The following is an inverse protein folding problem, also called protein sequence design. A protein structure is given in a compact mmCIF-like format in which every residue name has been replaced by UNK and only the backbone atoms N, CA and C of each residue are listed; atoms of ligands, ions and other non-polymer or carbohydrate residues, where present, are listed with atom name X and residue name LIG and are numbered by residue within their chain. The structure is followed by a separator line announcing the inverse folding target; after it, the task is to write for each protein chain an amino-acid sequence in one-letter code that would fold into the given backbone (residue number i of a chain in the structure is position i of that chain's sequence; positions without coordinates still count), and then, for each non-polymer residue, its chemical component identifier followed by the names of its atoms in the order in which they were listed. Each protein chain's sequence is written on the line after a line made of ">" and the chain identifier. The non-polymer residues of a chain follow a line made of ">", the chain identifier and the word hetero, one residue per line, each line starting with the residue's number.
data_IF_068212419218
#
_entry.id   IF_068212419218
#
_cell.length_a   1.000
_cell.length_b   1.000
_cell.length_c   1.000
_cell.angle_alpha   90.00
_cell.angle_beta   90.00
_cell.angle_gamma   90.00
#
_symmetry.space_group_name_H-M   'P 1'
#
loop_
_entity.id
_entity.type
_entity.pdbx_description
1 polymer ?
#
# COMPACT_ATOMS: atom_id res chain seq x y z
N UNK A 1 13.90 -16.93 5.29
CA UNK A 1 14.06 -16.47 6.80
C UNK A 1 15.83 -16.11 6.38
N UNK A 2 15.32 -15.00 7.36
CA UNK A 2 16.80 -13.99 7.85
C UNK A 2 17.98 -14.98 8.43
N UNK A 3 18.56 -15.27 7.33
CA UNK A 3 20.17 -15.82 7.74
C UNK A 3 20.75 -15.45 8.81
N UNK A 4 20.62 -13.98 9.25
CA UNK A 4 21.84 -13.58 10.31
C UNK A 4 21.13 -12.88 11.37
N UNK A 5 19.94 -12.70 11.34
CA UNK A 5 18.90 -12.44 12.42
C UNK A 5 18.87 -11.58 12.56
N UNK A 6 17.53 -10.18 13.22
CA UNK A 6 17.44 -8.64 12.82
C UNK A 6 18.35 -7.98 13.81
N UNK A 7 19.15 -7.10 12.77
CA UNK A 7 20.19 -6.13 13.16
C UNK A 7 20.05 -4.89 13.37
N UNK A 8 19.03 -4.15 12.33
CA UNK A 8 18.36 -2.74 12.36
C UNK A 8 16.79 -2.84 12.02
N UNK A 9 16.52 -2.48 13.10
CA UNK A 9 15.08 -2.05 12.77
C UNK A 9 14.70 -0.56 12.37
N UNK A 10 13.93 -0.78 11.40
CA UNK A 10 13.24 0.99 10.64
C UNK A 10 12.01 1.07 11.84
N UNK A 11 11.96 2.05 12.05
CA UNK A 11 10.75 2.91 12.66
C UNK A 11 9.77 4.06 11.62
N UNK A 12 8.57 3.97 11.27
CA UNK A 12 7.53 4.67 11.02
C UNK A 12 6.66 5.00 11.84
N UNK A 13 6.52 6.49 12.28
CA UNK A 13 5.98 7.00 12.96
C UNK A 13 4.35 7.65 12.71
N UNK A 14 3.49 7.36 13.07
CA UNK A 14 1.59 8.01 12.46
C UNK A 14 2.24 10.29 12.36
N UNK A 15 1.83 10.65 12.04
CA UNK A 15 2.17 11.98 11.99
C UNK A 15 1.13 12.60 13.02
N UNK A 16 2.04 13.62 13.61
CA UNK A 16 0.97 14.41 14.57
C UNK A 16 0.69 13.18 16.19
N UNK A 17 1.03 12.41 16.25
CA UNK A 17 0.53 11.33 17.51
C UNK A 17 1.32 11.10 18.02
N UNK A 18 1.19 11.96 19.57
CA UNK A 18 2.00 11.96 20.51
C UNK A 18 2.55 10.66 20.98
N UNK A 19 1.49 9.53 21.42
CA UNK A 19 1.99 8.67 22.07
C UNK A 19 2.18 7.38 20.85
N UNK A 20 2.38 7.97 19.70
CA UNK A 20 3.11 6.78 18.82
C UNK A 20 4.31 7.37 18.97
N UNK A 21 4.94 8.81 19.11
CA UNK A 21 6.00 9.21 19.46
C UNK A 21 6.75 8.90 20.68
N UNK A 22 5.91 8.64 21.84
CA UNK A 22 6.39 8.03 23.22
C UNK A 22 6.58 6.52 22.81
N UNK A 23 5.96 5.72 22.17
CA UNK A 23 6.05 4.77 21.84
C UNK A 23 7.42 3.79 21.10
N UNK A 24 8.01 4.69 20.40
CA UNK A 24 8.82 5.21 19.37
C UNK A 24 10.35 5.11 20.68
N UNK A 25 10.31 5.76 21.17
CA UNK A 25 11.30 6.37 22.44
C UNK A 25 11.20 4.46 23.39
N UNK A 26 10.57 4.18 23.68
CA UNK A 26 10.04 3.16 24.93
C UNK A 26 10.53 2.17 23.44
N UNK A 27 10.76 1.45 22.32
CA UNK A 27 11.14 0.79 21.39
C UNK A 27 12.62 1.28 21.24
N UNK A 28 12.98 2.67 21.49
CA UNK A 28 14.61 2.76 21.17
C UNK A 28 15.40 2.50 22.00
N UNK A 29 15.07 2.89 23.29
CA UNK A 29 15.49 1.88 24.58
C UNK A 29 15.47 0.22 24.74
N UNK A 30 14.24 -0.40 24.50
CA UNK A 30 14.03 -1.83 24.25
C UNK A 30 15.22 -2.24 23.19
N UNK A 31 15.28 -1.73 22.06
CA UNK A 31 16.39 -2.63 21.46
C UNK A 31 17.81 -2.17 21.53
N UNK A 32 18.15 -0.91 22.06
CA UNK A 32 19.28 -0.20 23.01
C UNK A 32 20.24 -1.86 23.66
N UNK A 33 19.12 -2.08 24.69
CA UNK A 33 19.40 -2.75 25.65
C UNK A 33 19.63 -4.22 24.84
N UNK A 34 19.29 -4.66 23.78
CA UNK A 34 19.77 -5.92 22.82
C UNK A 34 20.36 -5.62 21.81
N UNK A 35 21.35 -4.23 21.82
CA UNK A 35 22.30 -4.20 20.64
C UNK A 35 21.51 -4.30 19.18
N UNK A 36 20.72 -3.93 19.03
CA UNK A 36 19.72 -3.91 18.32
C UNK A 36 19.37 -2.14 17.59
N UNK A 37 19.90 -2.02 16.39
CA UNK A 37 20.16 -0.48 15.73
C UNK A 37 18.57 -0.02 15.64
N UNK A 38 18.14 0.80 15.68
CA UNK A 38 17.17 1.75 15.36
C UNK A 38 17.59 2.82 14.48
N UNK A 39 16.64 3.01 13.56
CA UNK A 39 16.35 3.86 12.40
C UNK A 39 15.09 4.50 11.67
N UNK A 40 14.80 5.75 12.42
CA UNK A 40 13.46 6.25 11.74
C UNK A 40 14.11 6.78 10.84
N UNK A 41 12.43 7.36 9.60
CA UNK A 41 11.92 8.04 8.95
C UNK A 41 11.30 9.14 9.60
N UNK A 42 11.79 10.57 10.43
CA UNK A 42 10.64 11.22 10.77
C UNK A 42 9.92 12.29 9.70
N UNK A 43 8.62 12.42 10.13
CA UNK A 43 8.32 13.51 9.91
C UNK A 43 8.37 14.76 9.78
N UNK A 44 8.63 15.57 8.73
CA UNK A 44 9.02 16.34 8.21
C UNK A 44 9.25 17.54 10.22
N UNK A 45 8.27 17.29 10.48
CA UNK A 45 7.97 18.51 11.79
C UNK A 45 8.19 17.60 12.97
N UNK A 46 8.97 16.79 13.53
CA UNK A 46 9.63 16.24 15.11
C UNK A 46 10.47 15.71 14.71
N UNK A 47 11.29 16.00 16.04
CA UNK A 47 12.68 15.03 16.11
C UNK A 47 11.84 13.55 17.47
N UNK A 48 12.05 12.66 17.11
CA UNK A 48 11.79 11.53 18.19
C UNK A 48 12.46 11.11 18.93
N UNK A 49 12.95 11.23 19.69
CA UNK A 49 13.66 10.50 20.73
C UNK A 49 15.17 10.32 19.69
N UNK A 50 15.88 11.08 19.94
CA UNK A 50 17.90 10.91 19.35
C UNK A 50 17.78 9.64 18.65
N UNK A 51 16.65 9.28 18.05
CA UNK A 51 16.42 8.38 16.59
C UNK A 51 17.05 8.86 15.71
N UNK A 52 17.92 7.77 15.00
CA UNK A 52 19.20 8.40 13.65
C UNK A 52 18.47 8.12 12.62
N UNK A 53 18.10 9.73 12.27
CA UNK A 53 17.38 9.43 11.01
C UNK A 53 18.35 9.06 9.43
N UNK A 54 17.47 8.27 8.82
CA UNK A 54 18.20 7.64 7.71
C UNK A 54 17.26 8.24 6.79
N UNK A 55 17.97 8.78 5.83
CA UNK A 55 17.62 8.91 4.08
C UNK A 55 16.72 7.78 3.45
N UNK A 56 16.06 8.24 2.59
CA UNK A 56 15.11 7.12 2.51
C UNK A 56 15.59 5.62 1.77
N UNK A 57 16.87 6.30 0.65
CA UNK A 57 17.47 4.92 0.34
C UNK A 57 18.45 4.00 1.43
N UNK A 58 19.15 4.17 2.13
CA UNK A 58 19.62 4.44 3.61
C UNK A 58 18.67 3.31 4.09
N UNK A 59 17.37 3.87 4.26
CA UNK A 59 16.51 3.08 5.33
C UNK A 59 15.77 1.71 4.65
N UNK A 60 15.54 1.77 2.82
CA UNK A 60 15.88 0.61 2.66
C UNK A 60 16.35 -0.40 2.52
N UNK A 61 17.76 0.37 2.91
CA UNK A 61 18.81 -0.67 2.47
C UNK A 61 19.43 -1.13 3.57
N UNK A 62 19.05 -0.60 5.01
CA UNK A 62 19.47 -0.72 6.55
C UNK A 62 18.50 -1.46 6.63
N UNK A 63 17.31 -1.40 7.12
CA UNK A 63 16.26 -2.05 7.71
C UNK A 63 15.88 -3.36 7.54
N UNK A 64 16.47 -4.28 8.57
CA UNK A 64 15.39 -5.97 8.72
C UNK A 64 14.14 -6.09 9.13
N UNK A 65 13.55 -5.07 9.27
CA UNK A 65 12.23 -4.89 10.16
C UNK A 65 12.08 -3.58 10.43
N UNK A 66 10.75 -3.70 9.80
CA UNK A 66 10.10 -1.98 10.05
C UNK A 66 9.31 -2.06 10.97
N UNK A 67 8.80 -1.38 11.98
CA UNK A 67 7.69 -1.34 13.10
C UNK A 67 7.02 0.22 13.14
N UNK A 68 6.06 -0.36 12.26
CA UNK A 68 5.32 0.83 12.18
C UNK A 68 3.91 1.27 13.23
N UNK A 69 3.94 2.77 13.56
CA UNK A 69 3.48 3.05 14.77
C UNK A 69 2.31 3.94 14.29
N UNK A 70 1.36 2.87 14.00
CA UNK A 70 -0.39 3.96 13.47
C UNK A 70 -0.83 3.24 12.97
N UNK A 71 -1.61 3.45 11.65
CA UNK A 71 -2.81 2.71 10.96
C UNK A 71 -2.62 2.73 9.88
N UNK A 72 -3.91 1.90 8.86
CA UNK A 72 -3.43 1.25 7.79
C UNK A 72 -3.00 2.51 6.91
N UNK A 73 -3.31 3.65 7.02
CA UNK A 73 -2.64 4.82 6.04
C UNK A 73 -1.07 4.51 5.81
N UNK A 74 -0.23 4.84 7.68
CA UNK A 74 0.93 4.67 7.87
C UNK A 74 1.60 3.39 7.05
N UNK A 75 0.50 2.39 7.20
CA UNK A 75 0.98 1.10 6.86
C UNK A 75 1.41 1.35 4.81
N UNK A 76 0.67 1.59 4.58
CA UNK A 76 0.39 2.33 3.03
C UNK A 76 1.82 2.85 2.79
N UNK A 77 1.84 4.32 3.58
CA UNK A 77 2.76 4.93 3.09
C UNK A 77 4.05 4.36 3.07
N UNK A 78 4.35 3.58 4.36
CA UNK A 78 5.50 2.31 4.97
C UNK A 78 6.53 1.41 3.37
N UNK A 79 4.85 1.16 2.57
CA UNK A 79 4.90 0.43 1.57
C UNK A 79 5.77 0.62 0.42
N UNK A 80 6.24 2.42 0.33
CA UNK A 80 7.06 2.60 -0.75
C UNK A 80 8.34 2.81 -0.15
N UNK A 81 8.68 2.00 1.29
CA UNK A 81 9.79 2.23 1.64
C UNK A 81 10.43 1.03 2.14
N UNK A 82 9.91 -0.41 1.07
CA UNK A 82 10.15 -1.15 1.47
C UNK A 82 11.60 -1.81 0.29
N UNK A 83 11.88 -0.96 -0.87
CA UNK A 83 12.49 -0.94 -2.06
C UNK A 83 12.12 -2.19 -2.56
N UNK A 84 13.29 -2.96 -3.20
CA UNK A 84 13.24 -3.43 -3.59
C UNK A 84 13.99 -4.87 -2.41
N UNK A 85 14.13 -5.29 -1.73
CA UNK A 85 13.85 -5.89 -0.34
C UNK A 85 12.95 -6.95 -0.11
N UNK A 86 12.45 -7.59 0.56
CA UNK A 86 11.47 -8.33 1.01
C UNK A 86 11.81 -8.15 2.53
N UNK A 87 11.42 -6.95 3.04
CA UNK A 87 11.46 -6.76 4.35
C UNK A 87 9.94 -6.74 5.46
N UNK A 88 10.40 -7.55 6.61
CA UNK A 88 8.99 -7.59 7.43
C UNK A 88 8.92 -6.68 7.73
N UNK A 89 7.75 -6.34 7.96
CA UNK A 89 6.52 -5.25 8.68
C UNK A 89 5.99 -5.53 9.49
N UNK A 90 6.14 -4.98 10.87
CA UNK A 90 5.16 -5.17 12.10
C UNK A 90 4.33 -3.78 12.00
N UNK A 91 3.01 -3.83 12.15
CA UNK A 91 2.06 -2.76 12.43
C UNK A 91 1.40 -2.78 13.19
N UNK A 92 1.70 -1.89 14.42
CA UNK A 92 1.25 -1.48 15.66
C UNK A 92 -0.48 -0.06 15.36
N UNK A 93 -0.90 -0.81 16.26
CA UNK A 93 -2.25 0.26 15.65
C UNK A 93 -2.79 0.78 17.15
N UNK A 94 -3.14 1.85 17.50
CA UNK A 94 -3.57 2.45 18.57
C UNK A 94 -5.03 3.21 18.91
N UNK A 95 -5.86 2.42 18.11
CA UNK A 95 -6.94 2.14 18.01
C UNK A 95 -7.69 1.80 17.70
N UNK A 96 -8.99 0.86 16.28
CA UNK A 96 -9.54 0.15 15.83
C UNK A 96 -8.50 -0.24 15.55
N UNK A 97 -8.48 -1.89 15.28
CA UNK A 97 -7.89 -2.98 14.59
C UNK A 97 -8.33 -2.53 12.77
N UNK A 98 -6.97 -2.29 12.05
CA UNK A 98 -6.74 -2.11 10.25
C UNK A 98 -7.28 -2.97 9.83
N UNK A 99 -6.71 -3.49 8.10
CA UNK A 99 -6.83 -4.12 7.05
C UNK A 99 -5.56 -4.61 7.39
N UNK A 100 -4.78 -3.64 7.69
CA UNK A 100 -3.18 -3.82 7.71
C UNK A 100 -2.55 -3.74 9.45
N UNK A 101 -3.11 -2.76 10.03
CA UNK A 101 -2.82 -3.21 11.58
C UNK A 101 -3.45 -3.65 12.49
N UNK A 102 -2.92 -5.00 12.47
CA UNK A 102 -3.59 -5.99 12.75
C UNK A 102 -3.16 -6.33 14.95
N UNK A 103 -1.57 -5.30 14.93
CA UNK A 103 -1.38 -5.64 16.58
C UNK A 103 -1.97 -4.46 17.17
N UNK A 104 -2.05 -4.94 18.45
CA UNK A 104 -2.38 -3.39 19.31
C UNK A 104 -1.27 -3.36 20.08
N UNK A 105 -1.22 -1.89 20.55
CA UNK A 105 -0.02 -1.62 21.52
C UNK A 105 0.52 -2.03 22.44
N UNK A 106 -0.42 -2.90 23.30
CA UNK A 106 -0.21 -3.50 24.25
C UNK A 106 1.04 -5.06 24.03
N UNK A 107 0.46 -5.46 22.43
CA UNK A 107 0.93 -6.84 21.78
C UNK A 107 2.16 -6.61 21.47
N UNK A 108 2.86 -5.68 21.38
CA UNK A 108 3.69 -4.92 20.45
C UNK A 108 5.49 -5.72 20.88
N UNK A 109 5.35 -5.70 22.22
CA UNK A 109 7.01 -5.77 22.69
C UNK A 109 6.84 -7.51 22.91
N UNK A 110 5.72 -8.39 23.01
CA UNK A 110 5.06 -9.51 23.08
C UNK A 110 5.86 -10.12 21.33
N UNK A 111 5.40 -9.40 20.72
CA UNK A 111 5.52 -9.53 19.37
C UNK A 111 6.56 -9.67 18.61
N UNK A 112 7.56 -8.06 19.24
CA UNK A 112 8.87 -8.16 18.80
C UNK A 112 10.13 -9.28 19.43
N UNK A 113 9.48 -9.99 20.43
CA UNK A 113 10.37 -11.10 21.03
C UNK A 113 10.25 -12.30 20.48
N UNK A 114 9.07 -12.48 19.51
CA UNK A 114 8.74 -13.86 18.75
C UNK A 114 9.15 -13.61 17.57
N UNK A 115 9.35 -12.59 17.57
CA UNK A 115 10.01 -11.87 15.82
C UNK A 115 11.84 -12.51 15.69
N UNK A 116 12.18 -12.06 17.08
CA UNK A 116 13.57 -12.10 17.33
C UNK A 116 13.91 -13.51 16.99
N UNK A 117 13.26 -14.09 18.10
CA UNK A 117 13.57 -15.59 18.40
C UNK A 117 12.85 -16.69 16.94
N UNK A 118 12.33 -15.76 15.57
CA UNK A 118 12.16 -16.75 14.76
C UNK A 118 10.40 -17.18 14.77
N UNK A 119 9.98 -16.83 15.85
CA UNK A 119 8.47 -17.24 15.77
C UNK A 119 7.54 -16.81 14.85
N UNK A 120 7.54 -16.44 13.66
CA UNK A 120 6.73 -15.55 13.50
C UNK A 120 5.92 -15.99 11.92
N UNK A 121 4.78 -16.01 11.25
CA UNK A 121 3.66 -15.58 10.25
C UNK A 121 3.94 -14.71 9.80
N UNK A 122 3.75 -14.82 8.35
CA UNK A 122 4.01 -14.01 7.23
C UNK A 122 2.56 -13.82 6.22
N UNK A 123 1.73 -12.55 5.88
CA UNK A 123 1.21 -12.71 5.17
C UNK A 123 1.40 -11.65 3.88
N UNK A 124 2.35 -12.01 3.00
CA UNK A 124 2.70 -11.73 1.40
C UNK A 124 1.59 -11.04 1.13
N UNK A 125 1.62 -9.96 1.03
CA UNK A 125 0.48 -8.37 0.09
C UNK A 125 1.42 -8.51 -1.47
N UNK A 126 0.34 -8.48 -2.31
CA UNK A 126 0.82 -8.37 -4.03
C UNK A 126 1.29 -6.39 -3.47
N UNK A 127 2.08 -6.08 -4.57
CA UNK A 127 2.18 -5.16 -4.83
C UNK A 127 2.26 -4.34 -6.12
N UNK A 128 1.96 -3.58 -6.54
CA UNK A 128 2.07 -3.01 -8.49
C UNK A 128 2.92 -2.07 -8.43
N UNK A 129 3.43 -2.00 -9.68
CA UNK A 129 4.69 -1.44 -10.22
C UNK A 129 3.70 -0.09 -10.86
N UNK A 130 4.52 1.02 -11.30
CA UNK A 130 3.75 2.29 -11.93
C UNK A 130 4.38 2.87 -12.69
N UNK A 131 3.91 3.16 -13.87
CA UNK A 131 4.84 3.84 -14.70
C UNK A 131 4.13 4.76 -15.40
N UNK A 132 4.14 6.39 -15.41
CA UNK A 132 3.38 7.28 -16.04
C UNK A 132 4.18 7.96 -17.03
N UNK A 133 3.79 7.46 -17.95
CA UNK A 133 4.87 7.99 -19.55
C UNK A 133 3.82 9.31 -20.13
N UNK A 134 4.05 10.26 -20.90
CA UNK A 134 3.81 10.91 -21.77
C UNK A 134 4.69 11.04 -23.03
N UNK A 135 4.56 10.15 -23.81
CA UNK A 135 5.02 10.10 -26.07
C UNK A 135 5.96 8.70 -24.87
N UNK A 136 7.30 9.29 -25.42
CA UNK A 136 8.96 8.21 -25.02
C UNK A 136 8.97 9.20 -23.56
N UNK A 137 8.91 10.11 -22.74
CA UNK A 137 9.08 10.37 -21.52
C UNK A 137 8.41 9.88 -20.56
N UNK A 138 9.41 8.91 -19.27
CA UNK A 138 9.00 8.64 -18.12
C UNK A 138 8.55 9.63 -17.21
N UNK A 139 7.69 10.25 -16.84
CA UNK A 139 7.47 11.66 -16.09
C UNK A 139 7.38 11.09 -14.78
N UNK A 140 6.67 9.82 -14.42
CA UNK A 140 6.86 9.14 -12.87
C UNK A 140 6.67 7.71 -12.76
N UNK A 141 7.40 7.24 -11.68
CA UNK A 141 7.48 5.71 -11.67
C UNK A 141 7.05 5.48 -9.72
N UNK A 142 6.20 4.51 -9.22
CA UNK A 142 5.63 4.06 -8.11
C UNK A 142 5.44 2.89 -7.94
N UNK A 143 4.97 2.36 -6.77
CA UNK A 143 4.51 1.38 -6.15
C UNK A 143 3.30 1.21 -5.36
N UNK A 144 2.74 1.00 -5.14
CA UNK A 144 1.53 0.84 -4.66
C UNK A 144 0.51 -0.54 -4.26
N UNK A 145 0.11 -0.49 -2.78
CA UNK A 145 -0.35 -1.93 -2.47
C UNK A 145 -1.37 -1.24 -2.19
N UNK A 146 -2.76 -0.71 -2.27
CA UNK A 146 -3.73 -0.28 -2.29
C UNK A 146 -4.28 -0.60 -3.77
N UNK A 147 -3.81 0.60 -4.49
CA UNK A 147 -4.52 0.90 -5.90
C UNK A 147 -3.72 2.32 -7.18
N UNK A 148 -3.83 1.83 -8.11
CA UNK A 148 -3.30 3.44 -8.70
C UNK A 148 -5.00 3.95 -9.43
N UNK A 149 -5.39 4.74 -9.27
CA UNK A 149 -6.29 5.42 -9.79
C UNK A 149 -6.52 6.41 -10.90
N UNK A 150 -7.00 6.47 -11.92
CA UNK A 150 -7.51 7.46 -12.74
C UNK A 150 -8.85 8.14 -13.01
N UNK A 151 -8.55 9.02 -12.01
CA UNK A 151 -10.12 10.19 -11.79
C UNK A 151 -10.15 11.56 -12.84
N UNK A 152 -11.11 12.29 -12.87
CA UNK A 152 -11.52 13.11 -13.21
C UNK A 152 -11.75 14.49 -12.05
N UNK A 153 -11.11 15.62 -12.69
CA UNK A 153 -11.98 16.57 -11.63
C UNK A 153 -13.32 16.52 -11.39
N UNK A 154 -14.04 17.03 -10.53
CA UNK A 154 -15.28 17.23 -9.83
C UNK A 154 -16.38 17.64 -10.61
N UNK A 155 -15.95 18.88 -11.67
CA UNK A 155 -16.71 19.11 -12.57
C UNK A 155 -16.06 18.84 -14.35
N UNK A 156 -15.26 18.32 -14.49
CA UNK A 156 -14.92 18.09 -15.83
C UNK A 156 -15.63 16.93 -16.25
N UNK A 157 -15.51 16.79 -17.58
CA UNK A 157 -16.45 16.14 -18.78
C UNK A 157 -15.87 14.32 -17.94
N UNK A 158 -17.13 13.29 -18.75
CA UNK A 158 -16.70 12.40 -18.96
C UNK A 158 -15.31 11.59 -19.45
N UNK A 159 -14.53 10.67 -18.84
CA UNK A 159 -13.39 10.59 -19.30
C UNK A 159 -13.68 9.18 -19.95
N UNK A 160 -12.56 8.89 -21.24
CA UNK A 160 -12.58 7.81 -21.78
C UNK A 160 -11.07 7.59 -21.70
N UNK A 161 -11.06 6.07 -21.23
CA UNK A 161 -9.79 5.42 -20.58
C UNK A 161 -9.72 4.27 -21.27
N UNK A 162 -8.59 3.92 -22.16
CA UNK A 162 -7.86 2.94 -23.14
C UNK A 162 -7.58 2.21 -22.49
N UNK A 163 -8.18 0.39 -22.09
CA UNK A 163 -7.32 -0.62 -21.71
C UNK A 163 -7.09 -1.74 -22.55
N UNK A 164 -5.44 -2.12 -22.19
CA UNK A 164 -5.06 -2.99 -22.73
C UNK A 164 -4.67 -4.25 -21.85
N UNK A 165 -4.57 -5.35 -21.80
CA UNK A 165 -3.86 -6.31 -21.04
C UNK A 165 -2.93 -7.23 -22.14
N UNK A 166 -1.82 -7.33 -21.70
CA UNK A 166 -0.64 -8.08 -22.63
C UNK A 166 -0.65 -7.60 -23.91
N UNK A 167 -1.03 -6.24 -24.32
CA UNK A 167 -1.28 -5.89 -25.63
C UNK A 167 -2.45 -6.17 -26.21
N UNK A 168 -3.27 -7.01 -25.70
CA UNK A 168 -4.92 -7.29 -26.19
C UNK A 168 -5.74 -6.04 -25.47
N UNK A 169 -6.02 -5.79 -26.64
CA UNK A 169 -7.77 -4.56 -26.24
C UNK A 169 -8.78 -4.92 -25.38
N UNK A 170 -8.57 -4.18 -24.71
CA UNK A 170 -9.97 -4.94 -23.69
C UNK A 170 -11.29 -4.30 -23.69
N UNK A 171 -10.94 -3.11 -23.23
CA UNK A 171 -12.48 -1.88 -23.35
C UNK A 171 -12.02 -0.32 -23.60
N UNK A 172 -12.42 0.31 -23.93
CA UNK A 172 -12.37 1.98 -23.58
C UNK A 172 -13.51 2.46 -22.72
N UNK A 173 -13.40 2.49 -21.38
CA UNK A 173 -13.85 2.93 -20.57
C UNK A 173 -14.86 4.17 -20.35
N UNK A 174 -15.95 4.83 -20.85
CA UNK A 174 -16.44 5.77 -20.51
C UNK A 174 -16.92 5.93 -18.89
N UNK A 175 -16.11 6.64 -18.35
CA UNK A 175 -16.23 6.65 -16.42
C UNK A 175 -16.16 7.85 -15.67
N UNK A 176 -16.26 8.30 -14.87
CA UNK A 176 -15.76 9.01 -13.97
C UNK A 176 -14.13 9.28 -13.62
N UNK A 177 -13.70 7.43 -14.16
CA UNK A 177 -12.52 7.18 -13.56
C UNK A 177 -12.37 5.37 -13.70
N UNK A 178 -11.38 4.84 -13.50
CA UNK A 178 -11.01 3.55 -13.18
C UNK A 178 -9.83 3.45 -12.26
N UNK A 179 -10.26 1.92 -11.49
CA UNK A 179 -9.50 1.95 -10.07
C UNK A 179 -8.91 0.77 -10.77
N UNK A 180 -7.42 0.26 -10.87
CA UNK A 180 -6.49 -0.77 -10.61
C UNK A 180 -6.45 -1.18 -9.38
N UNK A 181 -6.90 -2.13 -8.77
CA UNK A 181 -6.55 -2.52 -6.99
C UNK A 181 -5.84 -4.00 -7.59
N UNK A 182 -5.16 -3.90 -6.09
CA UNK A 182 -4.36 -4.97 -5.52
C UNK A 182 -5.73 -6.18 -4.85
N UNK A 183 -5.57 -7.07 -4.59
CA UNK A 183 -6.51 -7.90 -3.68
C UNK A 183 -6.52 -7.36 -2.21
N UNK A 184 -5.46 -6.29 -1.81
CA UNK A 184 -5.66 -5.45 -0.45
C UNK A 184 -6.44 -4.57 -0.96
N UNK A 185 -6.01 -3.44 -1.46
CA UNK A 185 -7.01 -2.43 -2.01
C UNK A 185 -8.59 -2.91 -2.47
N UNK A 186 -8.74 -4.35 -2.79
CA UNK A 186 -10.38 -4.51 -2.73
C UNK A 186 -10.77 -4.18 -1.81
N UNK A 187 -10.63 -3.90 -0.26
CA UNK A 187 -11.36 -3.46 0.48
C UNK A 187 -11.25 -1.68 0.69
N UNK A 188 -10.39 -1.25 -0.34
CA UNK A 188 -10.48 0.14 -0.04
C UNK A 188 -11.47 0.84 -1.12
N UNK A 189 -10.74 1.79 -1.83
CA UNK A 189 -11.85 2.85 -3.12
C UNK A 189 -12.24 1.52 -4.17
N UNK A 190 -11.56 0.29 -4.35
CA UNK A 190 -12.12 -0.53 -5.21
C UNK A 190 -13.74 -1.03 -4.80
N UNK A 191 -13.58 -1.16 -3.48
CA UNK A 191 -14.79 -1.48 -2.75
C UNK A 191 -15.89 -0.28 -3.02
N UNK A 192 -15.65 0.86 -2.39
CA UNK A 192 -16.87 1.88 -2.53
C UNK A 192 -17.17 2.19 -4.14
N UNK A 193 -16.48 1.80 -5.39
CA UNK A 193 -16.79 1.94 -6.37
C UNK A 193 -17.60 0.84 -6.83
N UNK A 194 -18.21 -0.49 -6.29
CA UNK A 194 -18.51 -2.06 -6.39
C UNK A 194 -17.91 -2.78 -7.12
N UNK A 195 -16.63 -3.13 -6.58
CA UNK A 195 -15.59 -3.80 -6.85
C UNK A 195 -15.77 -4.91 -6.07
N UNK A 196 -15.72 -6.19 -6.22
CA UNK A 196 -15.29 -7.29 -5.11
C UNK A 196 -14.53 -7.30 -4.03
N UNK A 197 -15.00 -7.86 -2.85
CA UNK A 197 -14.09 -8.47 -2.04
C UNK A 197 -13.05 -9.51 -2.58
N UNK A 198 -11.90 -9.34 -2.65
CA UNK A 198 -10.75 -10.47 -2.97
C UNK A 198 -9.80 -10.72 -1.71
N UNK A 199 -9.43 -12.17 -1.82
CA UNK A 199 -8.85 -12.29 -0.45
C UNK A 199 -7.45 -12.27 -0.68
N UNK A 200 -6.50 -11.58 0.37
CA UNK A 200 -5.09 -10.43 0.34
C UNK A 200 -4.35 -12.00 -0.63
N UNK A 201 -4.25 -13.16 -0.33
CA UNK A 201 -3.34 -14.04 -0.95
C UNK A 201 -3.79 -14.69 -2.20
N UNK A 202 -4.38 -13.84 -3.26
CA UNK A 202 -5.17 -14.76 -4.54
C UNK A 202 -4.14 -13.49 -4.82
N UNK A 203 -3.92 -14.50 -5.95
CA UNK A 203 -3.16 -13.93 -7.26
C UNK A 203 -3.94 -12.72 -8.67
N UNK A 204 -4.12 -12.08 -8.42
CA UNK A 204 -5.02 -11.57 -9.06
C UNK A 204 -4.89 -9.48 -8.89
N UNK A 205 -5.66 -9.08 -9.79
CA UNK A 205 -5.84 -7.75 -9.84
C UNK A 205 -7.47 -7.06 -10.47
N UNK A 206 -7.60 -6.31 -9.84
CA UNK A 206 -9.21 -6.14 -9.96
C UNK A 206 -9.31 -4.85 -10.81
N UNK A 207 -9.46 -4.41 -11.78
CA UNK A 207 -9.87 -3.45 -12.52
C UNK A 207 -11.28 -2.45 -12.19
N UNK A 208 -11.74 -1.93 -11.54
CA UNK A 208 -13.09 -1.11 -11.50
C UNK A 208 -13.24 0.34 -11.65
N UNK A 209 -13.95 0.27 -13.11
CA UNK A 209 -14.86 1.52 -13.37
C UNK A 209 -15.55 2.84 -12.20
N UNK A 210 -15.38 3.70 -12.03
CA UNK A 210 -15.76 4.80 -11.21
C UNK A 210 -17.27 5.10 -12.36
N UNK A 211 -18.45 5.03 -11.30
CA UNK A 211 -19.29 5.69 -12.19
C UNK A 211 -19.79 5.51 -13.82
N UNK A 212 -19.53 4.67 -14.18
CA UNK A 212 -19.07 4.30 -15.80
C UNK A 212 -20.89 4.92 -16.20
N UNK A 213 -20.24 5.76 -17.56
CA UNK A 213 -21.56 5.66 -18.38
C UNK A 213 -22.81 4.60 -18.95
N UNK A 214 -22.34 3.33 -18.88
CA UNK A 214 -22.78 2.20 -19.53
C UNK A 214 -23.08 1.79 -18.39
N UNK A 215 -24.25 0.94 -18.46
CA UNK A 215 -24.99 0.30 -17.19
C UNK A 215 -24.18 -1.17 -17.46
N UNK A 216 -23.52 -1.60 -18.54
CA UNK A 216 -22.95 -3.19 -19.28
C UNK A 216 -21.32 -3.15 -18.34
N UNK A 217 -20.92 -2.25 -18.32
CA UNK A 217 -19.62 -2.34 -17.57
C UNK A 217 -19.45 -2.52 -15.87
N UNK A 218 -18.83 -3.60 -15.64
CA UNK A 218 -18.87 -4.10 -14.15
C UNK A 218 -17.34 -4.26 -14.16
N UNK A 219 -16.64 -4.47 -13.22
CA UNK A 219 -15.69 -5.02 -12.58
C UNK A 219 -14.71 -6.29 -13.01
N UNK A 220 -13.79 -6.18 -13.30
CA UNK A 220 -13.09 -7.50 -13.91
C UNK A 220 -11.74 -7.82 -12.48
N UNK A 221 -11.70 -9.24 -12.31
CA UNK A 221 -10.98 -9.90 -11.76
C UNK A 221 -10.05 -10.34 -13.10
N UNK A 222 -8.80 -10.23 -12.88
CA UNK A 222 -7.71 -10.49 -13.85
C UNK A 222 -6.46 -11.01 -12.87
N UNK A 223 -5.73 -12.45 -13.93
CA UNK A 223 -4.73 -12.42 -12.94
C UNK A 223 -3.51 -11.21 -12.99
N UNK A 224 -2.55 -11.76 -11.94
CA UNK A 224 -1.74 -10.60 -11.48
C UNK A 224 -0.53 -10.62 -12.09
N UNK A 225 -0.36 -11.64 -12.93
CA UNK A 225 0.91 -11.31 -14.08
C UNK A 225 0.66 -10.37 -15.46
N UNK A 226 -0.84 -10.07 -15.39
CA UNK A 226 -1.26 -9.37 -16.17
C UNK A 226 -0.31 -7.80 -16.46
N UNK A 227 0.39 -8.00 -17.76
CA UNK A 227 0.69 -6.10 -17.87
C UNK A 227 -0.65 -5.41 -18.60
N UNK A 228 -0.46 -4.58 -17.96
CA UNK A 228 -1.82 -3.12 -17.66
C UNK A 228 -1.25 -1.83 -18.40
N UNK A 229 -1.92 -1.58 -19.88
CA UNK A 229 -1.39 -0.48 -20.31
C UNK A 229 -3.34 0.22 -20.22
N UNK A 230 -2.99 1.85 -19.54
CA UNK A 230 -3.86 2.03 -19.41
C UNK A 230 -3.94 4.06 -20.22
N UNK A 231 -4.80 4.28 -21.44
CA UNK A 231 -4.57 5.15 -21.94
C UNK A 231 -5.55 6.38 -22.08
N UNK A 232 -5.42 7.93 -21.92
CA UNK A 232 -6.64 9.09 -21.84
C UNK A 232 -6.44 9.21 -22.84
N UNK A 233 -8.01 9.17 -23.47
CA UNK A 233 -8.12 9.47 -24.86
C UNK A 233 -8.88 10.72 -24.97
N UNK A 234 -9.17 11.55 -24.21
CA UNK A 234 -9.81 12.84 -24.87
C UNK A 234 -9.48 13.75 -23.79
N UNK A 235 -9.49 14.90 -24.07
CA UNK A 235 -9.25 16.07 -23.32
C UNK A 235 -10.47 15.98 -22.12
N UNK A 236 -9.71 16.16 -21.00
CA UNK A 236 -10.47 16.91 -19.75
C UNK A 236 -9.84 17.50 -18.53
N UNK A 237 -10.10 18.20 -18.36
CA UNK A 237 -9.31 19.62 -17.19
C UNK A 237 -9.64 18.39 -16.28
N UNK A 238 -7.95 18.55 -15.48
CA UNK A 238 -7.82 17.97 -14.20
C UNK A 238 -8.10 16.79 -13.64
N UNK A 239 -7.61 15.92 -14.83
CA UNK A 239 -7.29 14.48 -14.72
C UNK A 239 -6.17 14.11 -13.90
N UNK A 240 -6.36 13.24 -12.68
CA UNK A 240 -5.04 12.94 -12.10
C UNK A 240 -5.12 11.39 -11.73
N UNK A 241 -3.89 11.28 -12.07
CA UNK A 241 -3.17 9.83 -11.54
C UNK A 241 -3.27 9.60 -10.17
N UNK A 242 -3.59 8.96 -9.54
CA UNK A 242 -3.07 8.62 -7.91
C UNK A 242 -2.50 7.61 -7.72
N UNK A 243 -1.99 7.21 -6.29
CA UNK A 243 -1.21 6.06 -6.10
C UNK A 243 -1.61 6.44 -5.01
N UNK A 244 -2.44 4.64 -4.65
CA UNK A 244 -2.50 4.85 -2.97
C UNK A 244 -3.21 6.23 -2.23
N UNK A 245 -4.28 6.44 -3.04
CA UNK A 245 -4.67 7.72 -2.43
C UNK A 245 -3.96 9.15 -2.03
N UNK A 246 -2.41 8.41 -1.92
CA UNK A 246 -1.65 9.46 -1.22
C UNK A 246 -0.51 10.47 -2.05
N UNK A 247 -0.69 9.81 -3.38
CA UNK A 247 0.72 10.91 -4.51
C UNK A 247 -0.45 10.77 -5.32
N UNK A 248 -0.32 12.44 -6.44
CA UNK A 248 -1.18 12.43 -7.14
C UNK A 248 -0.14 13.15 -8.75
N UNK A 249 -0.54 12.88 -10.08
CA UNK A 249 0.33 13.15 -11.08
C UNK A 249 -0.58 13.88 -12.12
N UNK A 250 -0.73 14.62 -12.62
CA UNK A 250 -1.57 15.60 -13.60
C UNK A 250 -1.84 14.37 -14.62
N UNK A 251 -2.49 13.86 -15.13
CA UNK A 251 -2.64 13.41 -16.46
C UNK A 251 -2.78 14.33 -18.05
N UNK A 252 -2.49 14.37 -19.31
CA UNK A 252 -2.62 15.14 -20.41
C UNK A 252 -3.47 13.37 -21.14
N UNK A 253 -4.05 14.38 -21.98
CA UNK A 253 -4.21 12.82 -23.22
C UNK A 253 -3.37 12.77 -24.00
N UNK A 254 -3.71 11.26 -24.20
CA UNK A 254 -2.75 10.64 -24.92
C UNK A 254 -1.58 10.08 -23.87
N UNK A 255 -1.31 10.24 -22.31
CA UNK A 255 -0.56 10.05 -21.72
C UNK A 255 -0.97 8.09 -21.58
N UNK A 256 0.01 7.51 -21.11
CA UNK A 256 -0.43 6.28 -20.85
C UNK A 256 0.29 5.67 -19.66
N UNK A 257 -0.49 5.09 -18.64
CA UNK A 257 -0.23 4.15 -17.53
C UNK A 257 0.04 2.76 -17.96
N UNK A 258 1.86 2.36 -17.66
CA UNK A 258 1.62 0.60 -17.25
C UNK A 258 1.57 0.47 -15.90
N UNK A 259 1.10 -0.77 -16.03
CA UNK A 259 1.12 -1.55 -14.55
C UNK A 259 1.36 -2.63 -14.58
N UNK A 260 1.82 -3.29 -13.82
CA UNK A 260 2.60 -4.50 -13.76
C UNK A 260 2.77 -5.11 -12.18
N UNK A 261 2.63 -6.33 -11.82
CA UNK A 261 3.29 -6.96 -10.51
C UNK A 261 4.79 -6.44 -10.31
N UNK A 262 4.78 -5.91 -8.67
CA UNK A 262 6.13 -5.78 -8.32
C UNK A 262 6.62 -7.32 -8.04
N UNK A 263 8.30 -6.93 -8.58
CA UNK A 263 8.58 -8.43 -8.14
C UNK A 263 8.94 -9.06 -6.91
N UNK A 264 8.99 -8.02 -6.17
CA UNK A 264 8.62 -8.28 -4.40
C UNK A 264 7.39 -7.67 -3.82
N UNK A 265 6.70 -8.30 -2.89
CA UNK A 265 5.74 -8.27 -1.82
C UNK A 265 5.64 -7.48 -0.95
N UNK A 266 4.81 -7.28 0.01
CA UNK A 266 4.97 -6.30 1.38
C UNK A 266 4.62 -7.22 2.22
N UNK A 267 5.82 -7.89 2.81
CA UNK A 267 5.51 -9.17 4.09
C UNK A 267 5.23 -8.87 5.42
N UNK A 268 3.68 -8.74 5.83
CA UNK A 268 2.95 -8.42 6.89
C UNK A 268 3.22 -9.36 7.43
N UNK A 269 3.94 -9.04 9.49
CA UNK A 269 3.58 -10.20 10.50
C UNK A 269 2.27 -10.12 10.75
N UNK A 270 2.38 -11.44 11.08
CA UNK A 270 0.61 -12.01 11.40
C UNK A 270 0.69 -11.80 12.43
N UNK A 271 -0.60 -11.65 13.62
CA UNK A 271 -0.39 -11.91 14.99
C UNK A 271 -0.99 -13.37 14.81
N UNK A 272 -0.83 -14.02 15.78
CA UNK A 272 -1.31 -15.39 16.18
C UNK A 272 -3.23 -15.64 16.26
N UNK A 273 -3.48 -16.76 15.64
CA UNK A 273 -5.04 -16.86 15.75
C UNK A 273 -6.06 -15.72 15.20
N UNK A 274 -5.39 -15.07 14.99
CA UNK A 274 -6.02 -13.87 13.89
C UNK A 274 -6.30 -14.64 12.38
N UNK A 275 -7.56 -14.37 11.61
CA UNK A 275 -7.72 -13.83 10.52
C UNK A 275 -8.42 -13.77 9.78
N UNK A 276 -8.83 -13.06 8.23
CA UNK A 276 -9.03 -12.26 7.83
C UNK A 276 -10.22 -11.53 7.58
N UNK A 277 -11.08 -12.72 7.94
CA UNK A 277 -12.68 -12.87 7.67
C UNK A 277 -13.16 -11.89 9.13
N UNK A 278 -12.27 -12.66 10.11
CA UNK A 278 -12.90 -11.77 11.60
C UNK A 278 -12.55 -10.43 11.51
N UNK A 279 -11.32 -9.93 10.46
CA UNK A 279 -11.04 -8.05 10.33
C UNK A 279 -12.29 -7.95 9.74
N UNK A 280 -12.78 -8.02 8.11
CA UNK A 280 -14.21 -8.68 7.29
C UNK A 280 -15.21 -7.87 8.80
N UNK A 281 -15.72 -8.85 9.18
CA UNK A 281 -16.72 -8.99 9.62
C UNK A 281 -16.78 -7.66 10.96
N UNK A 282 -15.97 -7.18 11.58
CA UNK A 282 -15.77 -5.88 12.01
C UNK A 282 -15.53 -4.92 11.47
N UNK A 283 -14.68 -4.65 10.11
CA UNK A 283 -14.81 -3.55 9.64
C UNK A 283 -16.41 -3.01 8.80
N UNK A 284 -17.26 -4.11 8.32
CA UNK A 284 -17.89 -4.15 7.41
C UNK A 284 -19.22 -4.50 7.86
N UNK A 285 -19.03 -4.89 9.15
CA UNK A 285 -20.01 -5.42 10.61
C UNK A 285 -20.90 -5.98 9.98
N UNK A 286 -20.81 -7.17 9.23
CA UNK A 286 -21.31 -8.36 8.89
C UNK A 286 -21.80 -8.55 10.00
N UNK A 287 -23.38 -9.45 9.67
CA UNK A 287 -23.80 -10.14 10.67
C UNK A 287 -24.56 -9.18 12.11
N UNK A 288 -24.90 -7.98 11.90
CA UNK A 288 -24.84 -7.26 13.07
C UNK A 288 -26.34 -6.03 12.62
#
# INVERSE_FOLDING_TARGET
>A
MLSDGIKCVGVVVKPNHEEARQTACELSEWLEKRGIALIGKPHEEAEICEIEEAGTEEFKEKADLIVVLGGDGTMISTARLTGSREILVLGINYGSLGYLTEFRIEEMFAALEEILAGNYETDRRVMLEVEHWRGNEKLASGRVLNDVVINKAVLARIIEIKVELNNQFVNDFRADGLIVATPTGSTAYSLSAGGPIVYPSMNAIILTPICPFTLTNRPIVIPDNAEINLRLKNESDGVVLTLDGQIGYQMQVGDCVRIRKSPTTFNLVQPPNRNYFDVLRNKLKWGR
#
